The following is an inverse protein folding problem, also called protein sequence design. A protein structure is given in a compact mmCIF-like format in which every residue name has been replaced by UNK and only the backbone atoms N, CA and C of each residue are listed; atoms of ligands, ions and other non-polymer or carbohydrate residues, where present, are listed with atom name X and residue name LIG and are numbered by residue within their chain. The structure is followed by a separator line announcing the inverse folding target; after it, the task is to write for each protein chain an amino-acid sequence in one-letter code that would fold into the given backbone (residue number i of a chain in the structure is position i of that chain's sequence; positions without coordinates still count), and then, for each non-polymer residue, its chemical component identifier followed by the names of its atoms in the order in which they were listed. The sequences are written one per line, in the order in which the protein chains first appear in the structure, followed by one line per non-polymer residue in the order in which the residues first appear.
data_IF_501993105055
#
_entry.id   IF_501993105055
#
_cell.length_a   1.000
_cell.length_b   1.000
_cell.length_c   1.000
_cell.angle_alpha   90.00
_cell.angle_beta   90.00
_cell.angle_gamma   90.00
#
_symmetry.space_group_name_H-M   'P 1'
#
loop_
_entity.id
_entity.type
_entity.pdbx_description
1 polymer ?
#
# COMPACT_ATOMS: atom_id res chain seq x y z
N UNK A 1 -38.81 -64.06 34.44
CA UNK A 1 -37.99 -63.65 35.30
C UNK A 1 -36.50 -63.33 34.48
N UNK A 2 -35.75 -61.69 34.93
CA UNK A 2 -34.96 -61.16 34.16
C UNK A 2 -33.56 -61.80 35.36
N UNK A 3 -32.64 -61.55 34.23
CA UNK A 3 -31.04 -62.07 34.29
C UNK A 3 -30.51 -60.40 34.04
N UNK A 4 -30.49 -59.48 34.45
CA UNK A 4 -29.78 -58.09 34.68
C UNK A 4 -28.13 -58.67 34.65
N UNK A 5 -27.46 -58.31 33.16
CA UNK A 5 -26.05 -57.83 33.44
C UNK A 5 -26.05 -56.45 33.56
N UNK A 6 -25.01 -56.27 34.68
CA UNK A 6 -24.82 -54.83 34.88
C UNK A 6 -23.96 -54.59 33.59
N UNK A 7 -23.99 -53.00 33.19
CA UNK A 7 -23.03 -51.93 32.45
C UNK A 7 -22.90 -51.10 33.25
N UNK A 8 -21.29 -50.98 33.89
CA UNK A 8 -20.76 -50.23 34.49
C UNK A 8 -21.11 -48.41 33.83
N UNK A 9 -21.82 -47.52 34.01
CA UNK A 9 -21.90 -46.05 34.35
C UNK A 9 -19.96 -45.73 34.27
N UNK A 10 -19.88 -45.14 33.31
CA UNK A 10 -18.89 -44.52 32.85
C UNK A 10 -19.28 -43.34 33.47
N UNK A 11 -18.55 -42.67 34.39
CA UNK A 11 -19.11 -41.74 34.67
C UNK A 11 -18.03 -40.67 34.35
N UNK A 12 -17.82 -40.14 33.33
CA UNK A 12 -16.88 -39.25 32.36
C UNK A 12 -17.59 -38.08 33.34
N UNK A 13 -16.60 -37.02 33.64
CA UNK A 13 -17.30 -35.66 34.26
C UNK A 13 -17.57 -34.84 33.00
N UNK A 14 -18.60 -34.23 32.79
CA UNK A 14 -18.87 -33.20 31.84
C UNK A 14 -17.83 -32.17 31.43
N UNK A 15 -17.27 -32.73 30.16
CA UNK A 15 -16.52 -31.76 29.89
C UNK A 15 -17.24 -30.59 29.80
N UNK A 16 -16.17 -30.01 30.82
CA UNK A 16 -16.45 -28.48 30.65
C UNK A 16 -17.15 -27.70 29.87
N UNK A 17 -17.75 -26.72 29.98
CA UNK A 17 -18.42 -25.84 28.49
C UNK A 17 -17.17 -25.02 28.17
N UNK A 18 -16.58 -25.54 27.13
CA UNK A 18 -16.11 -24.17 26.07
C UNK A 18 -16.67 -23.28 25.95
N UNK A 19 -16.62 -22.18 27.05
CA UNK A 19 -17.35 -21.17 26.89
C UNK A 19 -17.20 -20.84 25.36
N UNK A 20 -18.14 -20.46 24.84
CA UNK A 20 -18.58 -20.41 23.74
C UNK A 20 -17.46 -18.70 23.22
N UNK A 21 -16.98 -18.79 22.11
CA UNK A 21 -15.93 -16.98 22.09
C UNK A 21 -17.05 -15.72 22.27
N UNK A 22 -16.71 -15.03 22.88
CA UNK A 22 -17.31 -13.74 23.22
C UNK A 22 -17.38 -13.20 21.77
N UNK A 23 -18.79 -11.80 21.31
CA UNK A 23 -19.17 -11.47 20.68
C UNK A 23 -17.53 -10.50 20.10
N UNK A 24 -17.20 -9.67 20.93
CA UNK A 24 -16.03 -9.40 21.21
C UNK A 24 -14.60 -10.19 20.22
N UNK A 25 -14.15 -11.27 21.19
CA UNK A 25 -13.16 -12.56 20.26
C UNK A 25 -13.87 -12.76 19.48
N UNK A 26 -14.83 -12.67 18.67
CA UNK A 26 -14.91 -13.29 17.60
C UNK A 26 -14.80 -12.21 16.31
N UNK A 27 -14.95 -10.85 16.97
CA UNK A 27 -14.80 -9.59 16.02
C UNK A 27 -13.74 -9.53 16.00
N UNK A 28 -13.00 -9.72 17.57
CA UNK A 28 -11.15 -9.53 17.31
C UNK A 28 -10.21 -10.15 16.33
N UNK A 29 -10.70 -11.82 16.14
CA UNK A 29 -10.41 -12.46 15.44
C UNK A 29 -10.67 -12.54 13.64
N UNK A 30 -11.80 -11.69 13.38
CA UNK A 30 -12.59 -11.14 12.07
C UNK A 30 -11.39 -9.96 11.74
N UNK A 31 -11.32 -9.66 12.68
CA UNK A 31 -10.34 -8.24 12.35
C UNK A 31 -8.96 -8.42 12.01
N UNK A 32 -8.36 -9.19 12.41
CA UNK A 32 -6.93 -9.98 11.96
C UNK A 32 -7.48 -10.59 10.81
N UNK A 33 -8.07 -11.50 10.04
CA UNK A 33 -8.47 -12.06 8.88
C UNK A 33 -8.42 -10.80 8.16
N UNK A 34 -9.08 -9.70 8.44
CA UNK A 34 -8.95 -8.57 7.50
C UNK A 34 -8.05 -7.53 7.13
N UNK A 35 -6.72 -7.51 8.11
CA UNK A 35 -5.47 -7.34 8.36
C UNK A 35 -4.53 -7.86 7.72
N UNK A 36 -4.92 -9.26 7.51
CA UNK A 36 -3.88 -10.19 7.19
C UNK A 36 -4.32 -10.41 5.64
N UNK A 37 -5.56 -10.41 5.14
CA UNK A 37 -5.86 -10.16 3.48
C UNK A 37 -5.83 -8.86 2.92
N UNK A 38 -6.02 -7.84 3.95
CA UNK A 38 -5.28 -6.59 2.89
C UNK A 38 -3.98 -6.15 2.97
N UNK A 39 -3.50 -6.61 4.25
CA UNK A 39 -1.61 -6.95 3.49
C UNK A 39 -1.14 -7.47 3.23
N UNK A 40 -1.82 -8.68 2.85
CA UNK A 40 -1.47 -9.94 1.52
C UNK A 40 -2.17 -9.43 0.14
N UNK A 41 -3.05 -8.62 -0.13
CA UNK A 41 -3.32 -7.87 -1.18
C UNK A 41 -1.64 -6.79 -1.23
N UNK A 42 -1.49 -5.73 -0.27
CA UNK A 42 -0.41 -4.98 -0.74
C UNK A 42 0.69 -5.25 -0.98
N UNK A 43 0.79 -6.72 -0.10
CA UNK A 43 2.40 -7.31 -0.46
C UNK A 43 2.18 -7.82 -2.47
N UNK A 44 1.29 -8.32 -3.01
CA UNK A 44 0.63 -9.21 -4.14
C UNK A 44 0.86 -7.40 -5.51
N UNK A 45 1.27 -6.30 -4.72
CA UNK A 45 0.40 -5.69 -5.77
C UNK A 45 1.93 -4.04 -5.71
N UNK A 46 2.42 -3.99 -4.44
CA UNK A 46 3.60 -3.44 -4.04
C UNK A 46 4.77 -3.74 -3.67
N UNK A 47 4.79 -5.08 -3.47
CA UNK A 47 5.81 -6.01 -2.56
C UNK A 47 6.75 -6.59 -3.94
N UNK A 48 7.85 -7.83 -3.39
CA UNK A 48 8.68 -8.73 -4.33
C UNK A 48 7.56 -9.35 -5.66
N UNK A 49 6.51 -9.73 -5.13
CA UNK A 49 5.65 -10.09 -6.03
C UNK A 49 5.31 -9.33 -7.31
N UNK A 50 5.19 -8.24 -7.40
CA UNK A 50 5.03 -7.51 -8.20
C UNK A 50 6.41 -6.86 -9.33
N UNK A 51 7.28 -6.95 -8.39
CA UNK A 51 8.70 -7.14 -9.42
C UNK A 51 9.11 -8.62 -9.40
N UNK A 52 9.18 -9.92 -9.31
CA UNK A 52 9.54 -11.14 -9.70
C UNK A 52 9.04 -11.25 -11.11
N UNK A 53 7.44 -10.89 -10.85
CA UNK A 53 6.43 -11.18 -12.05
C UNK A 53 5.80 -10.25 -12.80
N UNK A 54 6.64 -9.12 -13.31
CA UNK A 54 6.39 -8.42 -14.08
C UNK A 54 5.16 -8.43 -15.02
N UNK A 55 5.16 -9.52 -15.20
CA UNK A 55 3.99 -10.01 -16.44
C UNK A 55 2.47 -8.61 -16.28
N UNK A 56 2.45 -7.82 -17.08
CA UNK A 56 0.98 -6.52 -16.97
C UNK A 56 0.49 -6.47 -15.78
N UNK A 57 0.31 -6.49 -14.77
CA UNK A 57 -0.87 -5.93 -13.33
C UNK A 57 -0.71 -5.54 -12.95
N UNK A 58 0.96 -5.79 -11.93
CA UNK A 58 1.16 -5.81 -10.45
C UNK A 58 1.94 -4.53 -10.47
N UNK A 59 3.09 -4.34 -10.75
CA UNK A 59 3.51 -2.93 -11.08
C UNK A 59 3.15 -2.35 -12.14
N UNK A 60 2.50 -1.14 -12.39
CA UNK A 60 1.48 -0.49 -12.91
C UNK A 60 2.42 0.03 -14.25
N UNK A 61 2.97 -0.74 -15.46
CA UNK A 61 3.68 -0.01 -16.31
C UNK A 61 3.15 0.30 -17.29
N UNK A 62 3.22 1.77 -17.39
CA UNK A 62 3.16 2.89 -17.80
C UNK A 62 3.33 2.59 -19.89
N UNK A 63 4.10 1.84 -19.87
CA UNK A 63 4.55 2.07 -21.32
C UNK A 63 3.37 0.49 -22.18
N UNK A 64 2.61 0.28 -21.31
CA UNK A 64 1.68 -0.58 -22.15
C UNK A 64 0.21 -0.10 -22.88
N UNK A 65 0.98 0.04 -23.45
CA UNK A 65 -0.54 0.54 -25.15
C UNK A 65 -2.04 -0.36 -24.67
N UNK A 66 -1.98 -1.28 -23.69
CA UNK A 66 -3.48 -2.01 -23.68
C UNK A 66 -4.34 -0.55 -22.39
N UNK A 67 -5.56 -0.90 -23.08
CA UNK A 67 -6.56 -0.19 -21.67
C UNK A 67 -5.98 -0.83 -20.05
N UNK A 68 -6.38 0.05 -19.34
CA UNK A 68 -6.30 -0.40 -17.87
C UNK A 68 -7.64 -1.06 -17.56
N UNK A 69 -7.54 -2.77 -16.99
CA UNK A 69 -8.24 -3.22 -16.67
C UNK A 69 -8.76 -2.93 -15.03
N UNK A 70 -10.53 -2.98 -14.53
CA UNK A 70 -11.34 -2.36 -13.98
C UNK A 70 -10.05 -2.67 -12.21
N UNK A 71 -9.87 -3.76 -12.47
CA UNK A 71 -9.22 -4.57 -11.15
C UNK A 71 -7.88 -3.69 -11.01
N UNK A 72 -7.07 -3.80 -11.97
CA UNK A 72 -5.87 -2.79 -12.09
C UNK A 72 -6.33 -0.88 -11.64
N UNK A 73 -6.98 -0.77 -12.03
CA UNK A 73 -7.65 0.85 -11.76
C UNK A 73 -8.14 0.93 -10.21
N UNK A 74 -8.71 0.00 -9.56
CA UNK A 74 -8.95 -0.25 -8.09
C UNK A 74 -7.99 0.26 -7.42
N UNK A 75 -6.97 -0.71 -7.72
CA UNK A 75 -5.93 -0.81 -6.77
C UNK A 75 -5.15 0.03 -6.81
N UNK A 76 -5.33 1.77 -7.61
CA UNK A 76 -4.58 2.87 -7.97
C UNK A 76 -5.47 3.63 -6.74
N UNK A 77 -7.15 3.43 -6.69
CA UNK A 77 -8.09 3.76 -5.87
C UNK A 77 -8.02 3.77 -4.59
N UNK A 78 -8.60 4.79 -3.81
CA UNK A 78 -8.32 4.88 -2.35
C UNK A 78 -7.13 4.73 -1.68
N UNK A 79 -6.07 5.33 -2.54
CA UNK A 79 -4.38 5.28 -2.02
C UNK A 79 -4.40 7.05 -2.02
N UNK A 80 -3.29 7.40 -1.20
CA UNK A 80 -3.33 9.21 -0.77
C UNK A 80 -2.36 9.43 -2.21
N UNK A 81 -1.36 8.96 -2.60
CA UNK A 81 -0.62 9.30 -3.60
C UNK A 81 0.08 8.11 -4.79
N UNK A 82 0.40 8.46 -5.64
CA UNK A 82 1.37 7.45 -6.35
C UNK A 82 2.86 7.65 -6.05
N UNK A 83 4.17 6.68 -6.01
CA UNK A 83 5.26 6.95 -6.18
C UNK A 83 5.60 6.29 -7.21
N UNK A 84 6.45 7.01 -8.01
CA UNK A 84 6.68 6.82 -9.12
C UNK A 84 7.95 6.52 -9.29
N UNK A 85 8.25 5.48 -9.31
CA UNK A 85 9.96 4.36 -9.38
C UNK A 85 10.33 5.24 -11.34
N UNK A 86 11.35 6.22 -11.55
CA UNK A 86 11.93 6.75 -12.21
C UNK A 86 12.85 6.05 -12.81
N UNK A 87 13.10 5.56 -14.49
CA UNK A 87 14.21 4.63 -15.01
C UNK A 87 15.40 5.46 -14.92
N UNK A 88 16.31 5.43 -14.62
CA UNK A 88 17.59 6.29 -14.70
C UNK A 88 18.76 6.10 -14.66
N UNK A 89 18.73 4.39 -14.17
CA UNK A 89 20.12 3.67 -14.84
C UNK A 89 19.28 1.98 -14.80
N UNK A 90 20.20 1.15 -15.30
CA UNK A 90 19.81 -0.60 -15.40
C UNK A 90 19.82 -0.23 -13.82
N UNK A 91 18.96 -1.25 -13.64
CA UNK A 91 18.56 -1.73 -11.81
C UNK A 91 18.60 -3.26 -12.07
N UNK A 92 19.29 -4.09 -11.32
CA UNK A 92 19.23 -5.39 -10.95
C UNK A 92 17.12 -5.33 -10.40
N UNK A 93 16.88 -6.53 -11.13
CA UNK A 93 15.50 -6.76 -10.10
C UNK A 93 15.85 -7.11 -9.23
N UNK A 94 16.49 -7.80 -8.80
CA UNK A 94 16.65 -8.42 -7.33
C UNK A 94 16.33 -7.17 -6.35
N UNK A 95 17.64 -5.78 -6.59
CA UNK A 95 17.74 -4.73 -6.04
C UNK A 95 16.10 -3.76 -5.87
N UNK A 96 15.51 -4.34 -6.73
CA UNK A 96 13.94 -3.38 -7.23
C UNK A 96 13.56 -4.25 -6.22
N UNK A 97 13.06 -5.42 -6.36
CA UNK A 97 12.63 -6.43 -5.37
C UNK A 97 12.56 -6.13 -4.02
N UNK A 98 14.03 -5.81 -3.60
CA UNK A 98 14.24 -5.34 -2.50
C UNK A 98 13.22 -3.85 -1.67
N UNK A 99 13.98 -3.22 -2.77
CA UNK A 99 13.48 -1.79 -2.68
C UNK A 99 12.14 -1.41 -2.54
N UNK A 100 11.29 -2.40 -2.92
CA UNK A 100 9.88 -2.42 -3.02
C UNK A 100 8.87 -3.09 -2.00
N UNK A 101 9.81 -4.57 -1.13
CA UNK A 101 9.37 -5.19 0.17
C UNK A 101 9.55 -4.22 1.16
N UNK A 102 11.00 -3.34 1.27
CA UNK A 102 11.35 -2.18 2.10
C UNK A 102 10.42 -1.02 1.98
N UNK A 103 9.73 -0.22 1.13
CA UNK A 103 9.02 0.62 0.94
C UNK A 103 7.75 0.32 1.63
N UNK A 104 6.87 -0.49 0.98
CA UNK A 104 5.97 -1.84 1.52
C UNK A 104 5.87 -1.55 3.24
N UNK A 105 7.11 -1.94 3.55
CA UNK A 105 6.86 -2.14 5.22
C UNK A 105 7.16 -1.03 6.06
N UNK A 106 7.90 0.07 5.60
CA UNK A 106 8.16 1.08 5.77
C UNK A 106 7.12 1.78 5.96
N UNK A 107 6.41 1.81 4.32
CA UNK A 107 4.99 2.89 4.48
C UNK A 107 3.77 2.21 5.50
N UNK A 108 3.83 1.08 5.50
CA UNK A 108 2.70 0.20 6.38
C UNK A 108 2.92 0.58 7.57
N UNK A 109 4.24 0.45 8.25
CA UNK A 109 4.79 0.68 9.31
C UNK A 109 4.20 2.24 10.09
N UNK A 110 4.03 3.13 8.95
CA UNK A 110 4.12 4.45 9.75
C UNK A 110 2.56 5.21 9.34
N UNK A 111 1.67 4.41 8.50
CA UNK A 111 0.28 4.82 7.82
C UNK A 111 -0.47 3.97 8.44
N UNK A 112 -0.19 2.24 9.36
CA UNK A 112 -0.89 1.47 9.76
C UNK A 112 -1.48 1.39 11.12
N UNK A 113 -2.17 1.87 11.43
CA UNK A 113 -2.86 1.95 12.98
C UNK A 113 -3.62 0.44 13.42
N UNK A 114 -3.14 -0.32 14.12
CA UNK A 114 -3.77 -1.61 14.42
C UNK A 114 -5.15 -1.56 14.78
N UNK A 115 -6.06 -2.26 14.53
CA UNK A 115 -7.71 -2.62 14.29
C UNK A 115 -8.22 -1.06 14.22
N UNK A 116 -7.62 0.19 13.70
CA UNK A 116 -8.33 1.44 13.38
C UNK A 116 -7.87 1.98 12.41
N UNK A 117 -7.04 1.55 11.38
CA UNK A 117 -7.46 1.72 10.06
C UNK A 117 -8.43 0.94 9.23
N UNK A 118 -8.79 1.98 7.95
CA UNK A 118 -9.99 1.83 7.17
C UNK A 118 -9.68 0.99 6.38
N UNK A 119 -9.09 -0.76 6.12
CA UNK A 119 -8.53 -1.10 5.10
C UNK A 119 -9.50 -2.03 4.62
N UNK A 120 -11.16 -1.80 4.78
CA UNK A 120 -12.06 -3.02 3.73
C UNK A 120 -12.46 -2.15 2.58
N UNK A 121 -11.74 -1.25 2.13
CA UNK A 121 -11.95 -0.73 0.52
C UNK A 121 -10.53 -0.50 -0.14
N UNK A 122 -9.37 -0.98 0.88
CA UNK A 122 -8.00 -0.88 0.46
C UNK A 122 -7.56 0.29 0.08
N UNK A 123 -8.10 1.48 1.78
CA UNK A 123 -7.72 2.08 1.91
C UNK A 123 -6.17 1.78 2.27
N UNK A 124 -4.90 2.72 1.71
CA UNK A 124 -3.42 2.41 2.17
C UNK A 124 -2.67 4.33 1.94
N UNK A 125 -1.85 4.43 2.24
CA UNK A 125 -0.63 5.63 1.68
C UNK A 125 -0.60 5.67 -0.20
N UNK A 126 0.21 4.99 -0.48
CA UNK A 126 1.09 4.85 -1.49
C UNK A 126 0.44 4.00 -2.56
N UNK A 127 0.66 4.30 -3.86
CA UNK A 127 0.67 3.14 -5.02
C UNK A 127 1.96 3.04 -5.37
N UNK A 128 2.54 2.31 -5.75
CA UNK A 128 3.23 2.04 -6.47
C UNK A 128 3.62 2.02 -8.33
N UNK A 129 4.29 2.72 -8.94
CA UNK A 129 4.01 2.75 -10.12
C UNK A 129 5.28 2.71 -10.74
N UNK A 130 5.62 2.09 -11.67
CA UNK A 130 6.98 2.19 -12.31
C UNK A 130 6.56 3.16 -13.80
N UNK A 131 7.74 4.22 -13.95
CA UNK A 131 7.37 4.85 -15.12
C UNK A 131 8.10 4.15 -16.89
N UNK A 132 8.11 4.61 -17.87
CA UNK A 132 8.67 4.25 -19.03
C UNK A 132 9.92 4.61 -19.07
N UNK A 133 10.75 3.73 -19.76
CA UNK A 133 12.42 4.11 -19.91
C UNK A 133 12.02 5.43 -21.43
N UNK A 134 11.17 5.48 -21.89
CA UNK A 134 10.38 6.06 -23.36
C UNK A 134 9.57 7.24 -22.83
N UNK A 135 9.52 8.18 -23.06
CA UNK A 135 11.02 9.34 -23.05
C UNK A 135 12.27 8.88 -21.92
N UNK A 136 13.02 8.71 -22.27
CA UNK A 136 14.16 8.81 -20.91
C UNK A 136 13.47 9.99 -19.89
N UNK A 137 14.36 9.63 -18.83
CA UNK A 137 14.10 10.37 -17.44
C UNK A 137 14.90 11.46 -17.40
N UNK A 138 14.58 12.95 -17.33
CA UNK A 138 15.42 14.35 -16.96
C UNK A 138 16.35 13.25 -16.28
N UNK A 139 17.84 13.99 -16.19
CA UNK A 139 18.91 13.86 -15.71
C UNK A 139 19.03 14.58 -14.10
N UNK A 140 18.77 15.73 -14.17
CA UNK A 140 18.38 16.13 -12.72
C UNK A 140 17.55 16.00 -12.04
N UNK A 141 17.79 15.37 -10.76
CA UNK A 141 16.80 14.59 -9.60
C UNK A 141 15.99 15.78 -9.43
N UNK A 142 15.62 17.21 -9.33
CA UNK A 142 15.35 18.18 -8.84
C UNK A 142 15.31 19.01 -9.95
N UNK A 143 14.05 19.02 -10.95
CA UNK A 143 14.50 20.32 -11.94
C UNK A 143 12.73 20.18 -12.63
N UNK A 144 12.90 21.65 -12.60
CA UNK A 144 11.35 21.76 -14.01
C UNK A 144 11.30 20.59 -14.60
N UNK A 145 12.11 20.34 -15.60
CA UNK A 145 11.46 18.80 -16.65
C UNK A 145 11.21 17.87 -15.99
N UNK A 146 11.69 17.27 -14.46
CA UNK A 146 11.29 16.46 -13.72
C UNK A 146 10.04 16.49 -12.88
N UNK A 147 9.62 17.72 -12.40
CA UNK A 147 8.28 17.88 -11.98
C UNK A 147 7.28 17.78 -13.32
N UNK A 148 7.60 18.22 -14.67
CA UNK A 148 6.77 17.96 -15.72
C UNK A 148 6.36 16.96 -16.47
N UNK A 149 7.72 15.89 -16.01
CA UNK A 149 7.69 14.30 -16.40
C UNK A 149 7.24 13.76 -15.57
N UNK A 150 7.27 13.91 -14.14
CA UNK A 150 5.94 13.30 -13.45
C UNK A 150 4.91 13.85 -13.43
N UNK A 151 4.52 15.00 -13.74
CA UNK A 151 3.16 15.32 -13.65
C UNK A 151 2.46 14.53 -15.32
N UNK A 152 2.73 14.62 -16.43
CA UNK A 152 2.20 14.30 -17.14
C UNK A 152 2.32 12.73 -17.16
N UNK A 153 3.17 11.65 -16.46
CA UNK A 153 2.90 10.38 -16.12
C UNK A 153 1.41 10.42 -15.34
N UNK A 154 1.55 11.71 -13.58
CA UNK A 154 0.43 11.37 -12.87
C UNK A 154 -0.86 11.39 -13.60
N UNK A 155 -1.35 12.80 -15.03
CA UNK A 155 -1.95 12.73 -15.32
C UNK A 155 -2.49 11.35 -15.94
N UNK A 156 -1.58 11.01 -17.33
CA UNK A 156 -1.92 9.96 -17.89
C UNK A 156 -2.46 8.39 -17.02
N UNK A 157 -1.63 8.52 -15.55
CA UNK A 157 -2.02 7.57 -14.89
C UNK A 157 -3.93 7.60 -14.65
N UNK A 158 -4.08 8.82 -14.03
CA UNK A 158 -4.94 9.27 -13.94
C UNK A 158 -6.32 8.92 -14.60
N UNK A 159 -6.19 9.39 -16.28
CA UNK A 159 -6.91 9.39 -17.22
C UNK A 159 -7.20 7.98 -17.55
N UNK A 160 -6.58 6.74 -16.89
CA UNK A 160 -6.48 5.61 -17.68
C UNK A 160 -7.94 4.91 -16.50
N UNK A 161 -7.19 5.46 -14.93
CA UNK A 161 -8.34 4.81 -14.02
C UNK A 161 -9.61 5.75 -14.59
N UNK A 162 -9.53 7.07 -14.56
CA UNK A 162 -11.16 7.43 -14.98
C UNK A 162 -11.81 6.67 -16.37
N UNK A 163 -10.79 6.01 -17.32
CA UNK A 163 -11.20 5.37 -18.55
C UNK A 163 -12.16 4.40 -18.22
N UNK A 164 -11.01 3.74 -17.48
CA UNK A 164 -11.26 2.05 -17.16
C UNK A 164 -12.83 1.63 -15.66
N UNK A 165 -13.06 3.26 -15.44
CA UNK A 165 -13.99 3.29 -13.79
C UNK A 165 -15.03 3.74 -15.01
N UNK A 166 -15.12 4.26 -16.27
CA UNK A 166 -16.39 4.56 -16.89
C UNK A 166 -16.48 3.60 -18.01
N UNK A 167 -16.17 2.61 -18.11
CA UNK A 167 -16.67 1.78 -19.19
C UNK A 167 -17.44 0.64 -18.10
N UNK A 168 -16.45 0.48 -16.65
CA UNK A 168 -16.72 -1.19 -16.03
C UNK A 168 -16.97 -0.91 -14.48
N UNK A 169 -17.90 -1.76 -14.28
CA UNK A 169 -17.82 -1.82 -12.45
C UNK A 169 -17.16 -2.90 -12.37
N UNK A 170 -16.07 -3.56 -11.18
CA UNK A 170 -16.13 -4.39 -10.91
C UNK A 170 -17.17 -5.51 -10.20
N UNK A 171 -16.57 -6.30 -10.19
CA UNK A 171 -17.75 -7.66 -9.48
C UNK A 171 -18.05 -6.97 -8.10
N UNK A 172 -17.45 -6.90 -7.32
CA UNK A 172 -18.03 -6.42 -5.98
C UNK A 172 -18.97 -5.08 -6.13
N UNK A 173 -18.50 -4.14 -6.93
CA UNK A 173 -19.09 -2.87 -7.43
C UNK A 173 -20.67 -3.03 -8.04
N UNK A 174 -20.37 -4.23 -8.47
CA UNK A 174 -21.80 -4.62 -9.81
C UNK A 174 -22.70 -5.02 -8.52
N UNK A 175 -22.30 -5.99 -7.69
CA UNK A 175 -23.26 -6.58 -6.85
C UNK A 175 -23.77 -5.62 -5.64
N UNK A 176 -22.82 -4.81 -5.57
CA UNK A 176 -23.45 -3.66 -4.42
C UNK A 176 -24.14 -2.46 -5.16
N UNK A 177 -24.35 -2.77 -6.46
CA UNK A 177 -25.15 -1.32 -6.87
C UNK A 177 -24.36 -0.26 -7.52
N UNK A 178 -23.42 -0.06 -7.00
CA UNK A 178 -22.63 1.41 -7.02
C UNK A 178 -21.07 1.64 -6.84
N UNK A 179 -20.57 2.46 -7.19
CA UNK A 179 -18.94 2.42 -6.95
C UNK A 179 -18.17 2.41 -5.35
N UNK A 180 -17.30 1.87 -5.17
CA UNK A 180 -16.75 1.35 -4.03
C UNK A 180 -15.20 1.95 -3.75
N UNK A 181 -14.42 1.93 -4.92
CA UNK A 181 -13.28 2.10 -5.18
C UNK A 181 -13.30 3.96 -5.90
N UNK A 182 -12.92 4.25 -5.13
CA UNK A 182 -12.49 5.90 -5.60
C UNK A 182 -11.11 6.53 -5.65
N UNK A 183 -10.57 7.04 -6.84
CA UNK A 183 -9.59 7.79 -7.22
C UNK A 183 -9.70 9.00 -6.25
N UNK A 184 -8.75 9.28 -4.98
CA UNK A 184 -8.91 10.16 -4.17
C UNK A 184 -7.98 11.45 -4.74
N UNK A 185 -8.80 12.77 -4.07
CA UNK A 185 -8.59 13.81 -5.07
C UNK A 185 -6.88 14.01 -4.75
N UNK A 186 -6.23 13.56 -3.48
CA UNK A 186 -4.92 13.82 -2.96
C UNK A 186 -3.78 13.20 -4.08
N UNK A 187 -4.65 12.05 -4.58
CA UNK A 187 -4.12 10.89 -5.46
C UNK A 187 -3.81 11.75 -7.02
N UNK A 188 -4.40 12.23 -6.94
CA UNK A 188 -4.53 13.22 -8.45
C UNK A 188 -3.58 14.78 -8.15
N UNK A 189 -3.55 15.32 -6.91
CA UNK A 189 -2.76 16.32 -6.61
C UNK A 189 -1.01 16.47 -5.86
N UNK A 190 -0.97 15.22 -5.91
CA UNK A 190 0.37 15.19 -5.56
C UNK A 190 1.04 13.67 -5.70
N UNK A 191 2.01 13.60 -6.05
CA UNK A 191 3.06 12.35 -6.56
C UNK A 191 4.55 12.45 -5.79
N UNK A 192 5.05 11.37 -5.56
CA UNK A 192 6.33 11.66 -5.42
C UNK A 192 7.41 10.48 -6.24
N UNK A 193 8.22 10.87 -6.30
CA UNK A 193 9.26 10.36 -7.38
C UNK A 193 10.52 9.92 -6.81
N UNK A 194 10.49 8.73 -7.14
CA UNK A 194 11.61 7.80 -6.76
C UNK A 194 12.72 7.25 -7.56
N UNK A 195 14.20 7.97 -7.81
CA UNK A 195 14.90 7.19 -9.06
C UNK A 195 15.58 5.68 -8.39
N UNK A 196 15.58 4.88 -9.60
CA UNK A 196 16.36 3.44 -9.19
C UNK A 196 17.63 3.77 -8.69
N UNK A 197 18.80 4.66 -8.49
CA UNK A 197 19.67 4.78 -8.49
C UNK A 197 19.74 5.02 -6.96
N UNK A 198 18.77 5.59 -6.26
CA UNK A 198 18.48 6.44 -4.88
C UNK A 198 18.77 5.35 -4.14
N UNK A 199 18.15 3.72 -4.38
CA UNK A 199 18.53 2.94 -3.37
C UNK A 199 19.56 1.89 -3.37
N UNK A 200 20.12 1.15 -2.80
CA UNK A 200 20.65 0.15 -2.66
C UNK A 200 20.62 -0.84 -1.87
N UNK A 201 20.87 -2.18 -2.26
CA UNK A 201 20.73 -2.63 -0.64
C UNK A 201 21.51 -3.15 0.47
N UNK A 202 22.66 -2.11 0.17
CA UNK A 202 23.44 -1.43 1.41
C UNK A 202 22.98 -0.48 2.36
N UNK A 203 22.22 0.30 1.82
CA UNK A 203 21.69 1.65 1.96
C UNK A 203 20.98 0.98 3.83
N UNK A 204 21.56 1.50 4.75
CA UNK A 204 20.99 1.21 5.97
C UNK A 204 19.02 1.32 6.59
N UNK A 205 19.06 2.67 5.83
CA UNK A 205 18.04 3.13 6.40
C UNK A 205 17.22 3.54 5.32
N UNK A 206 15.70 3.18 4.46
CA UNK A 206 15.30 3.17 3.34
C UNK A 206 14.29 4.98 3.49
N UNK A 207 14.52 5.16 5.13
CA UNK A 207 13.81 6.56 5.15
C UNK A 207 14.64 7.79 4.93
N UNK A 208 15.81 7.30 4.41
CA UNK A 208 17.17 8.45 3.87
C UNK A 208 16.85 8.49 2.66
N UNK A 209 16.75 8.27 1.80
CA UNK A 209 16.39 7.75 0.28
C UNK A 209 16.01 8.65 -0.50
N UNK A 210 17.05 10.12 -1.67
CA UNK A 210 16.42 11.13 -1.69
C UNK A 210 14.97 10.54 -2.36
N UNK A 211 14.04 11.73 -2.30
CA UNK A 211 12.72 11.47 -3.15
C UNK A 211 12.46 12.86 -4.12
N UNK A 212 11.62 13.02 -4.77
CA UNK A 212 11.15 14.57 -5.07
C UNK A 212 9.36 14.28 -5.01
N UNK A 213 9.17 15.31 -3.97
CA UNK A 213 7.47 15.66 -4.15
C UNK A 213 7.06 16.49 -5.18
N UNK A 214 6.09 16.35 -5.78
CA UNK A 214 5.43 17.29 -7.23
C UNK A 214 4.17 17.56 -6.69
N UNK A 215 3.90 18.79 -6.56
CA UNK A 215 2.89 18.98 -6.95
C UNK A 215 2.27 19.03 -8.33
N UNK A 216 0.77 18.04 -8.33
CA UNK A 216 0.24 18.33 -9.65
C UNK A 216 -0.46 19.23 -10.96
N UNK A 217 -0.77 19.93 -9.75
CA UNK A 217 -1.60 21.41 -10.03
C UNK A 217 -3.16 20.85 -10.27
N UNK A 218 -3.54 19.58 -9.88
CA UNK A 218 -5.11 19.46 -9.84
C UNK A 218 -5.48 19.68 -8.05
N UNK A 219 -6.53 20.63 -8.27
CA UNK A 219 -6.66 20.73 -7.13
C UNK A 219 -8.23 20.65 -6.41
N UNK A 220 -9.16 20.22 -7.50
CA UNK A 220 -10.38 19.39 -7.77
C UNK A 220 -10.54 18.58 -6.69
N UNK A 221 -11.47 18.82 -5.64
CA UNK A 221 -12.23 17.78 -4.63
C UNK A 221 -11.33 17.68 -3.46
N UNK A 222 -9.69 18.67 -3.28
CA UNK A 222 -9.23 19.18 -2.07
C UNK A 222 -9.86 19.92 -1.14
N UNK A 223 -9.93 19.40 0.23
CA UNK A 223 -10.00 20.70 1.29
C UNK A 223 -9.24 22.03 1.17
N UNK A 224 -8.28 21.85 0.92
CA UNK A 224 -7.20 23.01 0.61
C UNK A 224 -6.35 22.94 -0.51
N UNK A 225 -5.54 23.74 -0.90
CA UNK A 225 -4.73 23.80 -2.17
C UNK A 225 -3.42 22.38 -1.45
N UNK A 226 -2.42 22.12 -2.08
CA UNK A 226 -1.19 21.30 -1.73
C UNK A 226 -0.39 22.37 -1.92
N UNK A 227 0.49 22.39 -0.78
CA UNK A 227 1.05 23.63 -0.21
C UNK A 227 2.67 22.88 0.25
N UNK A 228 3.33 22.88 -1.04
CA UNK A 228 4.81 22.28 0.02
C UNK A 228 5.76 23.37 0.48
N UNK A 229 5.22 24.21 0.92
CA UNK A 229 6.09 25.09 1.85
C UNK A 229 6.09 24.76 3.43
N UNK A 230 4.66 24.04 3.18
CA UNK A 230 4.59 22.57 4.60
C UNK A 230 5.96 21.80 4.96
N UNK A 231 7.07 21.40 3.97
CA UNK A 231 7.85 20.41 3.81
C UNK A 231 8.81 22.27 4.69
N UNK A 232 9.52 21.69 5.94
CA UNK A 232 10.38 22.78 6.74
C UNK A 232 11.46 22.94 5.91
N UNK A 233 12.14 24.03 5.87
CA UNK A 233 13.26 24.43 4.88
C UNK A 233 14.56 23.77 5.43
N UNK A 234 14.61 23.39 6.11
CA UNK A 234 15.85 22.25 6.76
C UNK A 234 16.08 21.36 6.17
N UNK A 235 14.44 20.16 5.65
CA UNK A 235 14.69 19.67 5.00
C UNK A 235 14.22 19.12 3.51
N UNK A 236 14.70 20.25 3.02
CA UNK A 236 14.10 20.83 2.02
C UNK A 236 15.65 20.34 0.99
N UNK A 237 15.97 19.94 0.39
CA UNK A 237 17.67 19.19 -0.27
C UNK A 237 17.31 19.96 -1.83
N UNK A 238 16.36 20.44 -2.39
CA UNK A 238 16.46 20.99 -3.45
C UNK A 238 14.86 21.91 -4.06
N UNK A 239 14.56 22.23 -4.71
CA UNK A 239 13.65 23.35 -5.33
C UNK A 239 13.42 23.83 -6.22
N UNK A 240 11.98 23.59 -6.91
CA UNK A 240 11.41 23.90 -8.22
C UNK A 240 10.20 25.15 -7.47
N UNK A 241 10.46 25.95 -8.48
CA UNK A 241 9.04 26.76 -8.51
C UNK A 241 8.43 26.93 -9.61
N UNK A 242 6.98 27.13 -9.95
CA UNK A 242 6.32 27.80 -10.90
C UNK A 242 6.26 28.74 -11.37
N UNK A 243 6.22 28.93 -12.61
CA UNK A 243 5.97 30.25 -12.86
C UNK A 243 5.46 31.89 -12.20
N UNK A 244 4.71 31.44 -10.93
CA UNK A 244 4.18 32.51 -10.11
C UNK A 244 4.72 32.93 -9.04
N UNK A 245 6.24 31.76 -8.72
CA UNK A 245 6.70 31.66 -7.42
C UNK A 245 6.75 30.74 -6.60
N UNK A 246 5.58 29.79 -6.65
CA UNK A 246 4.91 29.06 -5.99
C UNK A 246 5.73 27.52 -5.95
N UNK A 247 6.39 27.01 -5.15
CA UNK A 247 6.60 25.30 -5.13
C UNK A 247 5.97 24.64 -5.55
N UNK A 248 6.57 24.15 -7.07
CA UNK A 248 6.18 23.12 -7.53
C UNK A 248 6.93 21.75 -7.62
N UNK A 249 8.03 21.94 -6.94
CA UNK A 249 8.59 20.38 -6.69
C UNK A 249 9.41 20.71 -5.41
N UNK A 250 9.72 19.68 -4.39
CA UNK A 250 10.76 19.59 -3.39
C UNK A 250 11.57 18.54 -3.83
N UNK A 251 12.50 18.42 -3.10
CA UNK A 251 13.66 16.97 -2.91
C UNK A 251 13.76 17.01 -1.61
N UNK A 252 13.55 15.66 -0.90
CA UNK A 252 13.66 15.68 -0.25
C UNK A 252 14.29 14.42 0.59
N UNK A 253 13.84 13.76 1.85
CA UNK A 253 14.25 12.14 2.18
C UNK A 253 12.80 11.42 2.09
N UNK A 254 12.46 10.17 1.92
CA UNK A 254 11.40 8.98 2.15
C UNK A 254 10.63 9.46 3.18
N UNK A 255 11.47 9.83 4.32
CA UNK A 255 10.55 9.92 5.23
C UNK A 255 9.67 11.01 5.46
N UNK A 256 10.27 12.57 5.36
CA UNK A 256 9.94 13.82 4.99
C UNK A 256 8.70 13.57 4.03
N UNK A 257 9.03 12.88 2.85
CA UNK A 257 7.80 12.32 1.86
C UNK A 257 6.51 12.27 2.39
N UNK A 258 6.64 10.71 3.25
CA UNK A 258 6.01 10.14 3.87
C UNK A 258 4.96 11.03 5.32
N UNK A 259 5.74 11.84 6.13
CA UNK A 259 5.22 12.35 6.46
C UNK A 259 4.43 13.56 6.19
N UNK A 260 4.54 14.43 4.62
CA UNK A 260 4.14 15.32 4.56
C UNK A 260 2.45 14.67 3.83
N UNK A 261 2.75 13.68 3.45
CA UNK A 261 1.70 12.74 2.70
C UNK A 261 0.70 12.72 3.80
N UNK A 262 1.28 11.95 4.94
CA UNK A 262 0.28 11.21 5.83
C UNK A 262 -0.69 12.75 6.79
N UNK A 263 0.51 14.16 6.82
CA UNK A 263 -0.37 15.16 7.46
C UNK A 263 -1.35 15.48 6.03
N UNK A 264 -1.18 15.23 5.07
CA UNK A 264 -2.37 15.71 3.91
C UNK A 264 -3.49 14.85 3.87
N UNK A 265 -3.09 13.53 4.55
CA UNK A 265 -4.23 12.45 4.51
C UNK A 265 -5.25 13.02 5.72
N UNK A 266 -4.60 12.85 6.91
CA UNK A 266 -5.05 13.41 8.04
C UNK A 266 -6.16 14.80 7.89
N UNK A 267 -5.58 15.97 7.20
CA UNK A 267 -6.02 17.24 6.21
C UNK A 267 -7.36 17.04 5.75
N UNK A 268 -7.27 15.80 4.96
CA UNK A 268 -8.40 15.54 4.03
C UNK A 268 -9.55 14.36 4.77
N UNK A 269 -9.07 13.94 6.11
CA UNK A 269 -10.01 12.98 7.01
C UNK A 269 -10.70 13.98 7.82
N UNK A 270 -10.31 15.13 8.18
CA UNK A 270 -10.83 15.95 9.36
C UNK A 270 -11.81 17.60 8.16
N UNK A 271 -11.52 17.77 6.96
CA UNK A 271 -12.13 18.91 6.48
C UNK A 271 -12.34 18.39 5.01
N UNK A 272 -12.38 17.13 4.36
CA UNK A 272 -12.29 16.95 2.93
C UNK A 272 -14.02 16.84 3.00
N UNK A 273 -14.01 17.34 1.86
CA UNK A 273 -15.64 17.23 1.52
C UNK A 273 -16.51 15.79 1.08
N UNK A 274 -15.82 14.81 0.56
CA UNK A 274 -15.85 13.57 -0.03
C UNK A 274 -15.55 12.22 0.83
N UNK A 275 -14.25 12.19 1.61
CA UNK A 275 -13.52 11.14 1.93
C UNK A 275 -14.45 10.24 3.09
N UNK A 276 -14.79 10.86 4.21
CA UNK A 276 -15.14 9.99 5.39
C UNK A 276 -16.80 9.33 4.95
N UNK A 277 -17.72 9.83 4.58
CA UNK A 277 -18.94 8.86 3.81
C UNK A 277 -18.62 7.71 2.56
N UNK A 278 -17.83 8.09 2.23
CA UNK A 278 -17.34 7.30 0.88
C UNK A 278 -16.67 6.24 1.45
N UNK A 279 -15.95 6.51 2.18
CA UNK A 279 -14.85 5.49 2.30
C UNK A 279 -15.05 4.39 3.86
N UNK A 280 -15.96 4.84 5.14
CA UNK A 280 -16.41 4.35 5.94
C UNK A 280 -17.72 3.56 5.63
N UNK A 281 -17.12 2.63 4.88
CA UNK A 281 -18.44 1.79 4.34
C UNK A 281 -18.99 0.73 5.89
N UNK A 282 -20.09 1.57 6.08
CA UNK A 282 -21.47 1.22 7.25
C UNK A 282 -21.95 -0.36 6.32
N UNK A 283 -21.53 -0.96 5.28
CA UNK A 283 -22.60 -2.25 4.91
C UNK A 283 -22.24 -3.21 5.65
N UNK A 284 -23.67 -3.59 5.25
CA UNK A 284 -23.04 -5.69 5.81
C UNK A 284 -21.89 -5.90 4.60
N UNK A 285 -21.28 -6.77 5.40
CA UNK A 285 -20.03 -7.42 4.32
C UNK A 285 -21.07 -8.94 4.24
N UNK A 286 -20.52 -9.08 2.86
CA UNK A 286 -21.18 -10.17 1.72
C UNK A 286 -19.63 -11.25 2.07
N UNK A 287 -20.47 -12.37 2.24
CA UNK A 287 -19.37 -13.74 2.67
C UNK A 287 -18.66 -14.26 1.46
N UNK A 288 -19.26 -14.00 -0.09
CA UNK A 288 -18.66 -13.80 -1.45
C UNK A 288 -17.19 -13.25 -1.36
N UNK A 289 -17.58 -11.76 -0.86
CA UNK A 289 -16.10 -11.01 -1.14
C UNK A 289 -15.78 -10.45 0.08
N UNK A 290 -16.15 -10.60 1.15
CA UNK A 290 -15.54 -10.16 2.19
C UNK A 290 -15.08 -11.69 3.14
N UNK A 291 -13.65 -11.83 3.30
CA UNK A 291 -13.47 -12.99 4.05
C UNK A 291 -14.15 -13.51 5.88
N UNK A 292 -13.85 -12.28 6.17
CA UNK A 292 -14.81 -11.96 7.56
C UNK A 292 -16.23 -12.62 7.62
N UNK A 293 -16.50 -12.15 6.84
CA UNK A 293 -18.01 -12.57 6.52
C UNK A 293 -18.48 -14.50 6.47
N UNK A 294 -17.45 -14.36 5.42
CA UNK A 294 -17.11 -16.01 5.15
C UNK A 294 -16.67 -17.22 6.44
N UNK A 295 -16.14 -16.25 7.11
CA UNK A 295 -15.40 -17.14 8.55
C UNK A 295 -16.54 -17.33 9.76
N UNK A 296 -17.66 -16.31 9.41
CA UNK A 296 -18.10 -15.64 11.03
C UNK A 296 -18.81 -16.91 11.11
N UNK A 297 -19.10 -17.75 10.34
CA UNK A 297 -20.04 -18.73 11.37
C UNK A 297 -19.50 -19.73 11.77
N UNK A 298 -18.06 -20.15 11.09
CA UNK A 298 -17.52 -20.99 11.74
C UNK A 298 -17.05 -20.62 13.52
N UNK A 299 -16.68 -19.30 13.87
CA UNK A 299 -16.60 -18.70 14.89
C UNK A 299 -17.71 -18.48 15.77
N UNK A 300 -18.91 -19.33 15.41
CA UNK A 300 -20.07 -18.67 16.43
C UNK A 300 -20.61 -17.71 16.25
N UNK A 301 -20.51 -17.13 14.94
CA UNK A 301 -21.54 -15.95 14.55
C UNK A 301 -22.47 -15.84 14.71
N UNK A 302 -23.78 -15.98 15.77
CA UNK A 302 -24.89 -16.03 15.66
C UNK A 302 -25.64 -14.64 15.26
N UNK A 303 -26.15 -14.84 14.09
CA UNK A 303 -27.04 -12.81 13.55
C UNK A 303 -27.97 -13.13 14.20
N UNK A 304 -28.70 -13.98 14.84
CA UNK A 304 -29.77 -13.17 15.71
C UNK A 304 -29.43 -13.03 17.03
N UNK A 305 -28.62 -13.74 17.54
CA UNK A 305 -27.90 -12.61 18.82
C UNK A 305 -27.05 -11.43 18.30
N UNK A 306 -26.08 -11.54 17.59
CA UNK A 306 -25.35 -10.51 17.31
C UNK A 306 -25.29 -9.43 16.10
N UNK A 307 -26.19 -9.56 15.63
CA UNK A 307 -26.66 -9.08 14.38
C UNK A 307 -25.69 -9.44 12.71
N UNK A 308 -26.24 -8.83 11.31
CA UNK A 308 -25.68 -8.41 10.90
C UNK A 308 -23.91 -7.78 10.95
N UNK A 309 -23.24 -9.02 10.42
CA UNK A 309 -21.68 -8.07 10.27
C UNK A 309 -21.18 -7.26 9.50
N UNK A 310 -21.50 -6.04 10.02
CA UNK A 310 -21.18 -4.45 9.46
C UNK A 310 -19.79 -3.98 9.68
N UNK A 311 -19.63 -2.88 8.32
CA UNK A 311 -18.53 -2.40 8.68
C UNK A 311 -18.54 -1.04 9.18
N UNK A 312 -17.66 0.03 9.15
CA UNK A 312 -16.09 -0.59 8.76
C UNK A 312 -15.40 -1.38 9.73
N UNK A 313 -14.76 -2.14 9.21
CA UNK A 313 -13.91 -2.77 10.36
C UNK A 313 -13.02 -2.32 11.47
N UNK A 314 -13.31 -1.05 11.08
CA UNK A 314 -12.51 -0.25 12.06
C UNK A 314 -12.59 -0.25 13.79
N UNK A 315 -14.45 -0.27 13.52
CA UNK A 315 -14.99 -0.47 14.89
C UNK A 315 -14.87 -1.37 15.42
N UNK A 316 -14.61 -2.82 14.71
CA UNK A 316 -14.95 -3.87 15.75
C UNK A 316 -14.16 -4.27 16.83
N UNK A 317 -13.22 -3.76 17.20
CA UNK A 317 -12.20 -3.75 17.98
C UNK A 317 -11.87 -2.50 19.00
N UNK A 318 -12.15 -2.66 20.19
CA UNK A 318 -11.86 -1.19 21.09
C UNK A 318 -10.38 -1.73 21.50
N UNK A 319 -9.54 -0.73 20.86
CA UNK A 319 -8.30 -0.64 21.05
C UNK A 319 -7.79 -0.40 22.16
N UNK A 320 -8.95 0.43 22.97
CA UNK A 320 -8.52 0.57 24.79
C UNK A 320 -8.28 -0.93 25.35
N UNK A 321 -8.93 -1.40 25.00
CA UNK A 321 -8.91 -2.99 25.45
C UNK A 321 -7.93 -3.84 25.16
N UNK A 322 -7.68 -3.48 23.86
CA UNK A 322 -6.73 -4.81 22.95
C UNK A 322 -5.81 -3.64 23.00
N UNK A 323 -4.58 -3.15 23.76
CA UNK A 323 -3.93 -2.04 23.85
C UNK A 323 -2.14 -2.73 22.57
N UNK A 324 -2.18 -4.25 22.34
CA UNK A 324 -1.42 -4.56 21.93
C UNK A 324 -1.88 -5.20 20.48
N UNK A 325 -1.18 -4.88 19.28
CA UNK A 325 -1.50 -5.77 17.97
C UNK A 325 -1.37 -7.14 18.48
N UNK A 326 -2.20 -7.84 17.95
CA UNK A 326 -2.08 -9.33 17.68
C UNK A 326 -3.36 -10.11 16.54
N UNK A 327 -3.72 -11.00 16.29
CA UNK A 327 -3.86 -12.34 15.59
C UNK A 327 -3.44 -12.22 13.99
N UNK A 328 -3.88 -12.05 13.18
CA UNK A 328 -3.55 -12.70 11.74
C UNK A 328 -2.59 -12.26 11.16
N UNK A 329 -3.30 -10.62 11.51
CA UNK A 329 -2.39 -9.29 10.44
C UNK A 329 -1.15 -9.22 11.14
N UNK A 330 -1.23 -9.44 12.34
CA UNK A 330 0.24 -8.98 13.18
C UNK A 330 1.00 -10.24 12.86
N UNK A 331 1.09 -11.57 12.29
CA UNK A 331 1.57 -12.70 12.58
C UNK A 331 2.55 -12.22 11.09
N UNK A 332 1.17 -12.20 9.86
CA UNK A 332 1.30 -11.95 8.27
C UNK A 332 2.47 -10.83 8.31
N UNK A 333 2.06 -9.72 9.08
CA UNK A 333 3.07 -8.74 9.00
C UNK A 333 4.70 -9.11 9.45
N UNK A 334 4.72 -9.73 10.62
CA UNK A 334 6.28 -10.07 11.48
C UNK A 334 7.03 -11.08 10.35
N UNK A 335 5.98 -12.30 9.66
CA UNK A 335 6.69 -13.29 9.34
C UNK A 335 7.32 -12.77 7.29
N UNK A 336 6.12 -11.53 6.84
CA UNK A 336 6.61 -11.30 6.00
C UNK A 336 8.44 -10.37 6.23
N UNK A 337 8.09 -9.56 7.60
CA UNK A 337 9.28 -8.42 7.76
C UNK A 337 10.47 -9.54 7.96
N UNK A 338 10.81 -10.72 8.90
CA UNK A 338 11.45 -11.68 8.89
C UNK A 338 11.87 -12.19 7.91
N UNK A 339 11.05 -12.49 6.34
CA UNK A 339 11.52 -12.87 5.15
C UNK A 339 12.19 -11.99 4.08
N UNK A 340 11.95 -10.55 4.32
CA UNK A 340 12.48 -9.46 3.89
C UNK A 340 13.70 -9.07 4.18
N UNK A 341 13.85 -9.05 5.76
CA UNK A 341 15.43 -8.69 6.21
C UNK A 341 16.35 -10.42 5.92
N UNK A 342 15.84 -11.53 5.85
CA UNK A 342 16.50 -12.58 5.17
C UNK A 342 16.96 -12.39 3.95
N UNK A 343 16.24 -11.77 3.20
CA UNK A 343 16.27 -11.69 1.76
C UNK A 343 17.30 -10.49 1.43
N UNK A 344 17.15 -9.31 2.05
CA UNK A 344 18.22 -8.49 2.22
C UNK A 344 19.54 -8.84 2.16
N UNK A 345 20.05 -9.79 3.00
CA UNK A 345 21.22 -9.97 4.24
C UNK A 345 21.43 -10.99 2.80
N UNK A 346 20.87 -12.10 1.92
CA UNK A 346 21.41 -12.97 1.19
C UNK A 346 21.77 -12.17 -0.40
N UNK A 347 20.96 -10.77 -0.55
CA UNK A 347 21.27 -10.58 -1.65
C UNK A 347 22.43 -8.84 -1.42
N UNK A 348 23.08 -9.02 0.03
CA UNK A 348 24.70 -8.01 0.11
C UNK A 348 25.64 -8.98 -0.88
N UNK A 349 26.16 -10.12 -1.05
CA UNK A 349 26.89 -10.35 -1.48
C UNK A 349 26.83 -10.98 -3.08
N UNK A 350 25.92 -10.85 -3.54
CA UNK A 350 25.34 -11.13 -4.95
C UNK A 350 25.58 -9.17 -5.61
N UNK A 351 24.97 -8.38 -4.84
CA UNK A 351 25.24 -6.80 -4.88
C UNK A 351 26.50 -6.38 -5.12
N UNK A 352 27.59 -6.92 -4.15
CA UNK A 352 29.06 -6.93 -4.30
C UNK A 352 29.99 -6.87 -5.08
N UNK A 353 29.52 -8.75 -5.79
CA UNK A 353 30.12 -9.22 -6.60
C UNK A 353 29.84 -8.24 -7.73
N UNK A 354 28.48 -8.34 -8.27
CA UNK A 354 28.41 -7.22 -9.31
C UNK A 354 28.73 -5.89 -9.34
N UNK A 355 28.90 -5.20 -8.05
CA UNK A 355 29.46 -3.82 -7.92
C UNK A 355 31.24 -3.73 -8.73
N UNK A 356 31.88 -5.11 -7.94
CA UNK A 356 33.03 -5.20 -8.37
C UNK A 356 33.21 -6.04 -9.76
N UNK A 357 32.11 -6.50 -10.20
CA UNK A 357 32.24 -6.82 -12.03
C UNK A 357 32.37 -5.58 -13.14
N UNK A 358 31.07 -4.51 -12.51
CA UNK A 358 31.06 -3.57 -13.00
C UNK A 358 31.98 -2.16 -13.15
N UNK A 359 32.98 -2.53 -12.32
CA UNK A 359 34.27 -1.66 -11.72
C UNK A 359 35.09 -2.20 -12.46
N UNK A 360 35.06 -3.71 -12.47
CA UNK A 360 36.18 -4.17 -13.51
C UNK A 360 35.71 -4.21 -14.53
N UNK A 361 34.71 -4.01 -15.04
CA UNK A 361 34.00 -3.69 -16.63
C UNK A 361 34.43 -2.48 -16.98
N UNK A 362 34.31 -1.53 -15.93
CA UNK A 362 34.36 -0.43 -16.14
C UNK A 362 36.02 0.23 -16.91
N UNK A 363 36.86 -0.24 -15.74
CA UNK A 363 38.33 -0.18 -16.22
C UNK A 363 39.11 -0.70 -16.84
N UNK A 364 38.33 -2.09 -17.43
CA UNK A 364 38.99 -2.62 -18.72
C UNK A 364 38.37 -1.88 -20.43
N UNK A 365 37.35 -0.64 -20.36
CA UNK A 365 37.03 -0.35 -20.60
C UNK A 365 37.86 1.38 -21.64
N UNK A 366 38.57 1.82 -19.99
CA UNK A 366 38.98 2.85 -19.96
C UNK A 366 40.49 2.22 -20.16
N UNK A 367 41.10 1.35 -19.36
CA UNK A 367 42.37 0.95 -20.53
C UNK A 367 42.60 0.45 -21.51
N UNK A 368 41.51 -0.38 -22.67
CA UNK A 368 41.69 -0.78 -23.72
C UNK A 368 41.66 0.82 -24.49
N UNK A 369 41.41 1.83 -24.11
CA UNK A 369 40.70 3.00 -25.18
C UNK A 369 42.06 4.06 -25.26
N UNK A 370 42.98 3.97 -24.54
CA UNK A 370 44.58 4.34 -24.57
C UNK A 370 45.51 3.56 -25.61
#
# INVERSE_FOLDING_TARGET
MSLQSHIDRDSSPPVGEVNAPSKEDILHHLRGLQEDTHFRKLILYNGWYGAQFPNIEKLFDLDSLTGMWIESANHVCNRTAPVFLVPDSWQHWLTLAIFLEELLLYTHKRWFRPYESDIDRGQFLTKVCTLPQSPAPPTEACSQEMADYIKMWSANLCARVALAQSNELDREERRAGKRLYHLRPLFRAVAVAVRYTSFSVTVPDISTIPVLIVRTGVEDGLSAPVDLEQVPESDRRAVVADSQGRLSAVGATLDVAITFLMALEQREETDGPVTKAAIQGTRVMDPMFDISASRREKLGWDEEQMGPLVGPSSTWVDATKRPAWSGKGHETVQDYREMCAQRREDAKPIMREMQDAESWGRYMRETSSR
#
